data_IF_170580891544
#
_entry.id   IF_170580891544
#
_cell.length_a   1.000
_cell.length_b   1.000
_cell.length_c   1.000
_cell.angle_alpha   90.00
_cell.angle_beta   90.00
_cell.angle_gamma   90.00
#
_symmetry.space_group_name_H-M   'P 1'
#
loop_
_entity.id
_entity.type
_entity.pdbx_description
1 polymer ?
#
# COMPACT_ATOMS: atom_id res chain seq x y z
N UNK A 1 13.03 -10.91 -10.04
CA UNK A 1 13.05 -10.05 -8.51
C UNK A 1 12.68 -11.37 -7.28
N UNK A 2 12.38 -10.98 -5.99
CA UNK A 2 11.75 -11.88 -4.60
C UNK A 2 10.09 -12.07 -5.07
N UNK A 3 9.70 -13.30 -5.41
CA UNK A 3 7.87 -13.21 -5.55
C UNK A 3 7.78 -12.27 -4.11
N UNK A 4 8.00 -13.06 -2.94
CA UNK A 4 7.10 -12.29 -1.73
C UNK A 4 7.15 -10.80 -1.58
N UNK A 5 8.35 -10.16 -1.96
CA UNK A 5 8.88 -8.71 -2.21
C UNK A 5 7.81 -7.87 -3.53
N UNK A 6 7.32 -8.41 -4.63
CA UNK A 6 6.20 -8.67 -5.35
C UNK A 6 4.72 -8.18 -4.78
N UNK A 7 4.55 -9.55 -4.08
CA UNK A 7 3.24 -9.65 -3.64
C UNK A 7 2.65 -8.82 -2.51
N UNK A 8 3.74 -8.24 -1.76
CA UNK A 8 3.77 -7.11 -0.39
C UNK A 8 3.58 -5.80 -1.33
N UNK A 9 5.14 -5.75 -2.24
CA UNK A 9 4.52 -4.37 -2.97
C UNK A 9 3.20 -3.81 -3.54
N UNK A 10 2.78 -4.99 -4.27
CA UNK A 10 1.62 -5.15 -4.95
C UNK A 10 0.05 -4.33 -4.14
N UNK A 11 0.55 -5.49 -2.48
CA UNK A 11 -0.88 -4.63 -1.74
C UNK A 11 -0.45 -3.62 -1.44
N UNK A 12 0.16 -2.98 -0.97
CA UNK A 12 0.90 -1.90 -0.61
C UNK A 12 0.87 -0.58 -1.33
N UNK A 13 0.63 -1.07 -2.84
CA UNK A 13 0.42 -0.36 -4.05
C UNK A 13 -1.22 0.14 -3.91
N UNK A 14 -1.87 -0.54 -3.70
CA UNK A 14 -2.88 -0.62 -3.87
C UNK A 14 -3.57 0.09 -2.93
N UNK A 15 -2.99 -0.16 -1.14
CA UNK A 15 -3.86 0.63 -0.31
C UNK A 15 -3.02 2.45 -0.54
N UNK A 16 -1.43 2.37 -0.81
CA UNK A 16 -1.14 4.01 -1.50
C UNK A 16 -2.33 4.39 -2.37
N UNK A 17 -2.46 3.49 -3.90
CA UNK A 17 -3.24 4.12 -4.38
C UNK A 17 -4.97 4.61 -4.36
N UNK A 18 -5.38 3.72 -3.24
CA UNK A 18 -6.33 4.43 -2.36
C UNK A 18 -6.64 5.44 -1.70
N UNK A 19 -5.13 5.78 -0.97
CA UNK A 19 -5.36 7.08 -0.14
C UNK A 19 -5.04 7.84 -1.06
N UNK A 20 -4.28 8.05 -2.13
CA UNK A 20 -3.68 9.62 -2.73
C UNK A 20 -5.11 9.60 -3.74
N UNK A 21 -5.78 8.74 -3.90
CA UNK A 21 -7.29 8.81 -5.00
C UNK A 21 -8.10 9.77 -4.58
N UNK A 22 -8.55 10.65 -5.24
CA UNK A 22 -9.50 11.51 -5.05
C UNK A 22 -11.19 11.35 -5.34
N UNK A 23 -11.03 10.49 -6.50
CA UNK A 23 -12.63 9.36 -7.17
C UNK A 23 -12.80 8.41 -5.75
N UNK A 24 -13.66 8.62 -5.44
CA UNK A 24 -14.10 7.71 -4.74
C UNK A 24 -14.93 6.68 -5.14
N UNK A 25 -15.20 6.00 -6.04
CA UNK A 25 -15.31 4.92 -6.94
C UNK A 25 -14.08 4.16 -7.39
N UNK A 26 -12.90 4.86 -7.88
CA UNK A 26 -11.50 4.66 -8.34
C UNK A 26 -10.83 4.29 -6.65
N UNK A 27 -10.88 4.81 -5.67
CA UNK A 27 -10.40 4.78 -4.10
C UNK A 27 -10.84 3.43 -3.44
N UNK A 28 -12.01 3.06 -3.92
CA UNK A 28 -12.81 2.19 -3.07
C UNK A 28 -12.61 0.86 -4.36
N UNK A 29 -12.14 0.63 -5.38
CA UNK A 29 -11.58 -0.22 -6.16
C UNK A 29 -10.58 -0.49 -5.90
N UNK A 30 -9.36 0.72 -5.14
CA UNK A 30 -8.39 0.15 -4.74
C UNK A 30 -8.15 -0.70 -3.56
N UNK A 31 -9.31 0.27 -2.80
CA UNK A 31 -9.57 -0.67 -1.16
C UNK A 31 -9.78 -1.90 -1.60
N UNK A 32 -10.58 -2.61 -2.45
CA UNK A 32 -11.02 -4.08 -2.59
C UNK A 32 -9.60 -4.66 -3.06
N UNK A 33 -9.14 -4.38 -4.38
CA UNK A 33 -7.93 -4.94 -4.60
C UNK A 33 -6.75 -4.92 -3.88
N UNK A 34 -6.57 -4.04 -2.81
CA UNK A 34 -5.90 -4.43 -1.41
C UNK A 34 -6.30 -5.40 -0.43
N UNK A 35 -7.39 -5.53 -0.15
CA UNK A 35 -8.02 -6.24 0.53
C UNK A 35 -7.69 -7.93 0.00
N UNK A 36 -8.23 -8.19 -1.66
CA UNK A 36 -7.84 -9.05 -2.12
C UNK A 36 -6.22 -9.88 -2.22
N UNK A 37 -5.25 -9.06 -2.05
CA UNK A 37 -4.26 -9.39 -2.21
C UNK A 37 -3.26 -9.44 -0.67
N UNK A 38 -3.90 -9.12 0.05
CA UNK A 38 -3.66 -9.32 1.83
C UNK A 38 -4.61 -10.35 2.16
N UNK A 39 -5.62 -10.65 1.56
CA UNK A 39 -5.91 -12.11 1.96
C UNK A 39 -5.23 -13.15 1.28
N UNK A 40 -4.63 -12.63 0.27
CA UNK A 40 -3.93 -13.75 -0.35
C UNK A 40 -2.54 -14.18 0.27
N UNK A 41 -2.05 -13.23 0.62
CA UNK A 41 -0.83 -13.12 1.92
C UNK A 41 -1.16 -13.85 2.92
N UNK A 42 -2.15 -12.92 3.64
CA UNK A 42 -2.39 -13.64 4.98
C UNK A 42 -2.61 -14.94 4.68
N UNK A 43 -2.86 -15.91 4.01
CA UNK A 43 -3.57 -17.27 3.38
C UNK A 43 -1.99 -17.91 3.07
N UNK A 44 -0.84 -17.28 2.62
CA UNK A 44 0.37 -17.53 2.33
C UNK A 44 1.31 -16.78 2.93
N UNK A 45 1.99 -16.39 4.01
CA UNK A 45 2.47 -15.70 4.65
C UNK A 45 3.86 -15.51 3.96
N UNK A 46 4.70 -14.72 3.63
CA UNK A 46 6.54 -14.63 2.66
C UNK A 46 7.16 -14.73 4.01
N UNK A 47 8.25 -15.09 4.11
CA UNK A 47 8.88 -15.74 4.86
C UNK A 47 9.82 -14.21 5.18
N UNK A 48 9.39 -14.20 6.58
CA UNK A 48 10.30 -12.31 7.13
C UNK A 48 11.66 -12.34 6.76
N UNK A 49 12.27 -13.64 7.02
CA UNK A 49 13.62 -13.56 6.79
C UNK A 49 14.23 -13.09 5.37
N UNK A 50 13.46 -13.50 4.18
CA UNK A 50 13.42 -13.05 2.72
C UNK A 50 12.87 -11.73 2.33
N UNK A 51 12.22 -10.87 3.21
CA UNK A 51 11.37 -10.07 2.54
C UNK A 51 12.05 -8.38 3.49
N UNK A 52 12.36 -7.16 2.85
CA UNK A 52 12.55 -6.02 3.43
C UNK A 52 11.26 -5.40 3.01
N UNK A 53 10.57 -4.79 4.05
CA UNK A 53 9.38 -3.65 3.94
C UNK A 53 9.49 -2.68 3.73
N UNK A 54 10.69 -2.02 3.89
CA UNK A 54 10.80 -0.31 3.11
C UNK A 54 11.31 -1.09 1.59
N UNK A 55 11.70 -1.40 1.34
CA UNK A 55 11.97 -1.76 -0.08
C UNK A 55 10.62 -2.67 -0.72
N UNK A 56 10.00 -3.32 -0.57
CA UNK A 56 8.91 -2.90 -0.60
C UNK A 56 7.87 -1.91 -0.73
N UNK A 57 7.87 -1.51 0.18
CA UNK A 57 7.31 -0.19 0.23
C UNK A 57 7.66 0.92 -0.82
N UNK A 58 8.83 1.17 -0.54
CA UNK A 58 9.70 2.38 -1.73
C UNK A 58 8.81 1.76 -3.26
N UNK A 59 9.19 0.38 -3.81
CA UNK A 59 7.99 -0.25 -5.05
C UNK A 59 7.12 0.38 -5.03
N UNK A 60 6.25 0.54 -4.05
CA UNK A 60 5.09 0.42 -3.96
C UNK A 60 4.59 1.83 -3.80
N UNK A 61 5.45 2.63 -3.72
CA UNK A 61 4.86 3.89 -3.66
C UNK A 61 5.41 4.41 -4.88
N UNK A 62 6.62 4.14 -5.86
CA UNK A 62 6.88 4.24 -7.60
C UNK A 62 5.77 3.38 -8.13
N UNK A 63 5.22 2.46 -7.79
CA UNK A 63 4.00 2.00 -8.63
C UNK A 63 2.65 2.73 -8.50
N UNK A 64 2.70 3.55 -7.18
CA UNK A 64 1.53 4.21 -6.81
C UNK A 64 1.41 5.85 -8.10
N UNK A 65 2.69 6.55 -7.70
CA UNK A 65 2.75 7.75 -8.24
C UNK A 65 3.74 7.58 -9.62
N UNK A 66 3.16 6.42 -10.44
CA UNK A 66 2.50 6.05 -11.96
C UNK A 66 2.71 7.58 -12.47
N UNK A 67 3.26 7.81 -13.90
CA UNK A 67 2.39 8.99 -14.46
C UNK A 67 0.99 9.21 -14.80
N UNK A 68 1.02 8.05 -15.27
CA UNK A 68 -0.83 7.58 -15.98
C UNK A 68 -1.59 7.80 -14.54
N UNK A 69 -1.41 7.87 -13.10
CA UNK A 69 -1.89 7.85 -12.07
C UNK A 69 -1.93 9.50 -11.69
N UNK A 70 -1.07 10.20 -12.06
CA UNK A 70 -0.95 11.38 -11.66
C UNK A 70 -1.98 12.06 -11.79
N UNK A 71 -3.25 12.18 -13.09
CA UNK A 71 -4.27 12.45 -13.22
C UNK A 71 -5.52 12.76 -12.21
N UNK A 72 -5.59 11.48 -11.47
CA UNK A 72 -6.26 11.00 -10.55
C UNK A 72 -5.93 11.47 -9.41
N UNK A 73 -4.86 11.77 -8.87
CA UNK A 73 -4.53 12.44 -7.59
C UNK A 73 -4.90 13.58 -7.72
N UNK A 74 -5.87 13.99 -6.49
CA UNK A 74 -6.42 15.35 -6.01
C UNK A 74 -5.71 16.42 -5.55
N UNK A 75 -3.96 16.27 -5.93
CA UNK A 75 -3.09 17.18 -5.54
C UNK A 75 -2.94 17.31 -4.55
N UNK A 76 -1.63 17.49 -3.28
CA UNK A 76 -0.62 18.10 -3.08
C UNK A 76 0.68 17.34 -3.50
N UNK A 77 1.93 18.16 -2.96
CA UNK A 77 2.58 17.11 -3.01
C UNK A 77 2.91 16.19 -1.56
N UNK A 78 3.07 15.06 -1.89
CA UNK A 78 2.04 14.10 -0.85
C UNK A 78 3.45 13.27 -0.85
N UNK A 79 4.00 13.85 0.45
CA UNK A 79 5.60 12.93 0.57
C UNK A 79 5.27 11.44 1.28
N UNK A 80 5.31 10.87 0.85
CA UNK A 80 5.21 9.44 2.02
C UNK A 80 6.88 8.76 2.42
N UNK A 81 6.59 8.70 3.79
CA UNK A 81 8.07 8.27 4.35
C UNK A 81 8.71 7.21 3.60
N UNK A 82 9.69 7.17 4.09
CA UNK A 82 11.16 6.31 3.12
C UNK A 82 10.55 4.91 4.51
N UNK A 83 10.89 5.29 5.41
CA UNK A 83 10.45 3.62 5.69
C UNK A 83 8.83 3.45 5.79
N UNK A 84 8.25 2.54 5.77
CA UNK A 84 7.03 1.67 5.35
C UNK A 84 6.46 1.70 7.17
N UNK A 85 5.20 2.41 7.42
CA UNK A 85 4.55 2.36 8.48
C UNK A 85 4.00 0.98 9.22
N UNK A 86 4.31 -0.12 8.09
CA UNK A 86 3.70 -1.10 8.78
C UNK A 86 5.02 -2.16 8.76
N UNK A 87 4.34 -3.13 9.51
CA UNK A 87 5.03 -4.85 9.55
C UNK A 87 4.75 -5.28 8.85
N UNK A 88 5.46 -6.83 8.56
CA UNK A 88 4.76 -7.94 7.82
C UNK A 88 3.85 -8.48 8.39
N UNK A 89 4.18 -8.58 10.42
CA UNK A 89 3.20 -9.47 11.20
C UNK A 89 1.68 -8.70 10.66
N UNK A 90 1.60 -7.44 11.19
CA UNK A 90 0.57 -6.49 11.51
C UNK A 90 -0.28 -6.63 10.23
N UNK A 91 0.35 -6.74 8.69
CA UNK A 91 -0.79 -6.16 7.12
C UNK A 91 -1.52 -8.04 6.97
N UNK A 92 -0.63 -8.92 7.94
CA UNK A 92 -1.18 -10.33 7.82
C UNK A 92 -1.87 -10.73 8.84
N UNK A 93 -1.94 -9.93 10.12
CA UNK A 93 -2.85 -10.17 11.06
C UNK A 93 -4.55 -10.51 10.73
N UNK A 94 -4.74 -11.27 11.49
CA UNK A 94 -6.63 -11.75 11.31
C UNK A 94 -7.12 -10.56 12.01
N UNK A 95 -8.19 -9.57 11.19
CA UNK A 95 -8.30 -8.65 11.49
C UNK A 95 -7.91 -7.04 10.86
N UNK A 96 -6.73 -7.45 9.93
CA UNK A 96 -6.21 -5.83 10.00
C UNK A 96 -6.59 -5.18 8.70
N UNK A 97 -7.20 -3.87 9.29
CA UNK A 97 -8.42 -3.06 8.81
C UNK A 97 -8.07 -2.01 7.44
N UNK A 98 -7.96 -2.12 6.65
CA UNK A 98 -7.35 -1.85 5.30
C UNK A 98 -7.69 -0.34 5.15
N UNK A 99 -9.12 0.10 5.44
CA UNK A 99 -10.14 1.46 5.47
C UNK A 99 -9.24 2.11 6.54
N UNK A 100 -8.73 1.84 7.92
CA UNK A 100 -7.68 2.05 8.58
C UNK A 100 -6.48 2.65 8.26
N UNK A 101 -5.71 1.40 7.50
CA UNK A 101 -4.71 1.80 6.95
C UNK A 101 -4.56 2.62 5.66
N UNK A 102 -5.15 2.95 5.11
CA UNK A 102 -5.35 4.07 3.79
C UNK A 102 -5.64 5.32 4.82
N UNK A 103 -6.26 5.55 5.61
CA UNK A 103 -6.46 6.89 6.15
C UNK A 103 -5.39 7.03 6.86
N UNK A 104 -4.77 6.14 7.56
CA UNK A 104 -3.20 6.38 8.37
C UNK A 104 -2.35 6.94 7.10
N UNK A 105 -2.39 6.28 5.85
CA UNK A 105 -1.35 6.33 4.56
C UNK A 105 -1.64 7.95 4.07
N UNK A 106 -2.86 8.17 4.38
CA UNK A 106 -3.26 9.41 3.53
C UNK A 106 -2.91 10.77 4.82
N UNK A 107 -2.45 10.31 6.47
CA UNK A 107 -2.45 11.05 7.22
C UNK A 107 -1.34 11.12 7.12
N UNK A 108 -0.17 10.38 6.92
CA UNK A 108 1.43 10.54 6.84
C UNK A 108 2.05 11.62 6.06
N UNK A 109 1.14 11.11 4.67
CA UNK A 109 1.21 12.40 3.52
C UNK A 109 0.81 13.33 3.33
N UNK A 110 0.13 13.72 4.29
CA UNK A 110 -0.14 15.02 4.60
C UNK A 110 0.69 15.76 5.48
N UNK A 111 1.43 14.96 6.19
CA UNK A 111 1.84 15.51 7.58
C UNK A 111 3.53 16.02 6.94
N UNK A 112 4.02 15.72 5.87
CA UNK A 112 5.35 15.68 5.26
C UNK A 112 6.04 17.11 4.82
#
# INVERSE_FOLDING_TARGET
MNASVERVRDALAEMIKAALISDDETSLACRTAGRAKLAALAADPPDPASLRMDGAWTLAVHDAEAPDLAPLEGQVNLTLPRACPFTLEEIVAPGFDVDRAVDHIRKIASTG
#
